data_IF_003775908715
#
_entry.id   IF_003775908715
#
_cell.length_a   1.000
_cell.length_b   1.000
_cell.length_c   1.000
_cell.angle_alpha   90.00
_cell.angle_beta   90.00
_cell.angle_gamma   90.00
#
_symmetry.space_group_name_H-M   'P 1'
#
loop_
_entity.id
_entity.type
_entity.pdbx_description
1 polymer ?
#
# COMPACT_ATOMS: atom_id res chain seq x y z
N UNK A 1 -2.86 29.81 23.45
CA UNK A 1 -1.64 29.97 22.30
C UNK A 1 -2.06 29.99 21.08
N UNK A 2 -2.53 30.45 19.82
CA UNK A 2 -2.64 30.45 18.35
C UNK A 2 -1.66 29.90 18.01
N UNK A 3 -2.15 28.36 16.93
CA UNK A 3 -1.18 27.87 16.28
C UNK A 3 -0.87 28.72 14.98
N UNK A 4 0.04 28.89 14.70
CA UNK A 4 0.34 29.40 12.89
C UNK A 4 -0.23 28.30 11.93
N UNK A 5 -0.18 29.16 10.83
CA UNK A 5 -0.91 28.57 9.58
C UNK A 5 0.25 27.31 9.17
N UNK A 6 1.27 27.68 9.35
CA UNK A 6 2.29 26.55 8.73
C UNK A 6 2.36 25.52 9.79
N UNK A 7 2.46 25.59 11.02
CA UNK A 7 2.33 24.40 12.13
C UNK A 7 0.70 23.69 12.31
N UNK A 8 0.06 24.61 11.84
CA UNK A 8 -1.51 23.88 11.46
C UNK A 8 -1.29 22.94 10.40
N UNK A 9 -0.37 22.90 9.54
CA UNK A 9 -0.40 22.18 8.32
C UNK A 9 0.54 20.77 8.11
N UNK A 10 1.50 21.41 9.46
CA UNK A 10 2.66 20.40 9.46
C UNK A 10 2.08 19.13 10.48
N UNK A 11 0.99 19.79 11.16
CA UNK A 11 0.18 18.62 12.08
C UNK A 11 -1.21 18.11 11.45
N UNK A 12 -1.53 18.69 10.66
CA UNK A 12 -1.96 17.86 9.82
C UNK A 12 -1.44 16.64 8.68
N UNK A 13 -0.11 16.98 8.52
CA UNK A 13 0.61 16.16 7.35
C UNK A 13 1.32 14.70 8.97
N UNK A 14 1.17 15.38 9.51
CA UNK A 14 1.55 14.58 11.03
C UNK A 14 0.36 13.08 11.22
N UNK A 15 -0.32 13.92 11.19
CA UNK A 15 -2.06 13.16 11.89
C UNK A 15 -1.95 11.88 10.38
N UNK A 16 -1.94 12.74 9.12
CA UNK A 16 -1.87 11.94 7.97
C UNK A 16 -0.81 10.63 7.88
N UNK A 17 0.14 10.90 8.10
CA UNK A 17 1.05 10.07 8.23
C UNK A 17 0.90 9.29 9.24
N UNK A 18 0.67 9.21 10.27
CA UNK A 18 0.68 8.08 11.36
C UNK A 18 -0.62 7.83 11.12
N UNK A 19 -1.58 8.39 10.96
CA UNK A 19 -3.09 7.37 10.18
C UNK A 19 -2.70 6.59 9.54
N UNK A 20 -1.77 6.50 8.26
CA UNK A 20 -1.92 5.55 7.46
C UNK A 20 -1.04 4.50 7.46
N UNK A 21 0.03 4.96 8.57
CA UNK A 21 0.62 3.65 9.33
C UNK A 21 -0.14 2.68 10.16
N UNK A 22 -0.95 3.76 11.25
CA UNK A 22 -2.01 2.71 12.23
C UNK A 22 -3.36 2.50 11.64
N UNK A 23 -3.59 2.95 10.72
CA UNK A 23 -4.93 2.12 9.92
C UNK A 23 -3.94 0.66 9.50
N UNK A 24 -3.05 0.73 8.65
CA UNK A 24 -2.47 -0.74 8.14
C UNK A 24 -2.33 -1.55 9.03
N UNK A 25 -1.49 -0.83 10.51
CA UNK A 25 -1.82 -1.90 11.31
C UNK A 25 -2.74 -2.73 12.21
N UNK A 26 -4.10 -1.59 12.24
CA UNK A 26 -5.28 -2.13 12.88
C UNK A 26 -6.81 -2.28 12.02
N UNK A 27 -6.65 -1.64 10.77
CA UNK A 27 -7.51 -1.55 10.14
C UNK A 27 -8.23 -0.03 10.33
N UNK A 28 -9.19 0.28 9.55
CA UNK A 28 -10.02 1.04 9.77
C UNK A 28 -11.00 1.30 10.93
N UNK A 29 -11.54 0.64 11.01
CA UNK A 29 -12.28 -0.15 12.49
C UNK A 29 -11.72 -0.22 13.24
N UNK A 30 -10.59 -0.64 13.52
CA UNK A 30 -10.14 -1.49 14.79
C UNK A 30 -9.60 -0.48 15.77
N UNK A 31 -8.73 1.34 14.58
CA UNK A 31 -8.34 1.97 15.58
C UNK A 31 -9.22 3.24 15.72
N UNK A 32 -9.41 3.86 17.15
CA UNK A 32 -10.17 4.69 17.69
C UNK A 32 -9.34 6.31 16.85
N UNK A 33 -10.28 7.26 17.09
CA UNK A 33 -10.17 8.65 16.99
C UNK A 33 -9.03 9.24 18.14
N UNK A 34 -8.97 8.67 19.24
CA UNK A 34 -8.05 9.41 20.07
C UNK A 34 -6.97 8.33 20.11
N UNK A 35 -6.20 7.35 19.83
CA UNK A 35 -5.28 6.60 19.37
C UNK A 35 -5.18 7.08 18.32
N UNK A 36 -5.43 7.70 16.86
CA UNK A 36 -4.89 7.82 16.26
C UNK A 36 -4.19 9.48 16.81
N UNK A 37 -4.86 10.37 17.14
CA UNK A 37 -4.60 11.55 17.66
C UNK A 37 -3.27 11.37 18.66
N UNK A 38 -3.60 10.77 19.91
CA UNK A 38 -2.00 9.84 20.35
C UNK A 38 -1.31 10.07 19.71
N UNK A 39 -1.15 8.84 18.83
CA UNK A 39 -0.34 8.63 17.88
C UNK A 39 0.41 9.79 17.01
N UNK A 40 -0.38 11.13 16.59
CA UNK A 40 0.13 11.82 16.56
C UNK A 40 0.93 12.96 17.21
N UNK A 41 0.50 12.93 18.77
CA UNK A 41 1.39 13.62 19.61
C UNK A 41 0.27 15.02 19.80
N UNK A 42 -0.99 14.55 19.40
CA UNK A 42 -2.20 15.41 19.29
C UNK A 42 -3.48 14.86 19.79
N UNK A 43 -4.01 16.66 20.53
CA UNK A 43 -5.82 16.42 21.31
C UNK A 43 -6.59 16.02 20.35
N UNK A 44 -7.58 15.49 20.62
CA UNK A 44 -8.52 14.60 19.96
C UNK A 44 -9.33 16.28 19.64
N UNK A 45 -8.84 17.26 20.23
CA UNK A 45 -9.67 18.50 19.82
C UNK A 45 -9.33 19.12 18.67
N UNK A 46 -7.90 18.76 17.98
CA UNK A 46 -7.21 19.19 17.21
C UNK A 46 -7.82 18.25 15.96
N UNK A 47 -8.32 17.63 16.52
CA UNK A 47 -8.74 16.78 14.96
C UNK A 47 -9.73 17.07 14.29
N UNK A 48 -10.90 18.18 15.05
CA UNK A 48 -12.00 18.62 14.40
C UNK A 48 -11.91 20.09 13.71
N UNK A 49 -10.32 20.50 13.83
CA UNK A 49 -10.03 21.66 13.48
C UNK A 49 -9.55 21.52 12.36
N UNK A 50 -9.32 20.20 11.68
CA UNK A 50 -8.30 19.84 10.59
C UNK A 50 -9.01 18.94 9.85
N UNK A 51 -9.89 17.97 10.21
CA UNK A 51 -10.79 16.93 9.80
C UNK A 51 -12.04 17.33 9.66
N UNK A 52 -12.84 16.50 8.25
CA UNK A 52 -14.31 16.66 8.63
C UNK A 52 -14.81 15.36 9.26
N UNK A 53 -14.27 14.50 8.95
CA UNK A 53 -15.05 12.95 9.43
C UNK A 53 -13.36 12.07 9.49
N UNK A 54 -13.67 11.12 10.39
CA UNK A 54 -12.63 10.09 10.39
C UNK A 54 -12.33 8.81 9.21
N UNK A 55 -13.42 9.27 8.59
CA UNK A 55 -13.55 8.47 6.70
C UNK A 55 -12.96 9.64 6.11
N UNK A 56 -12.61 11.44 6.28
CA UNK A 56 -12.01 11.51 5.27
C UNK A 56 -10.97 11.81 5.73
N UNK A 57 -10.35 11.61 7.20
CA UNK A 57 -8.53 10.86 7.13
C UNK A 57 -8.59 9.71 6.52
N UNK A 58 -9.39 8.84 6.80
CA UNK A 58 -9.38 7.79 6.18
C UNK A 58 -8.98 7.55 4.67
N UNK A 59 -9.74 8.37 4.05
CA UNK A 59 -9.23 8.63 2.50
C UNK A 59 -8.04 8.90 2.57
N UNK A 60 -7.42 10.53 3.08
CA UNK A 60 -6.31 11.19 3.02
C UNK A 60 -5.62 9.80 3.75
N UNK A 61 -5.43 9.30 4.31
CA UNK A 61 -4.42 8.26 4.82
C UNK A 61 -4.33 7.38 3.74
N UNK A 62 -5.04 6.75 3.51
CA UNK A 62 -5.41 5.62 2.16
C UNK A 62 -4.65 6.23 0.88
N UNK A 63 -4.44 7.65 0.52
CA UNK A 63 -4.44 7.83 -0.34
C UNK A 63 -2.51 8.29 -0.28
N UNK A 64 -2.29 8.67 0.69
CA UNK A 64 -1.40 8.68 1.38
C UNK A 64 -0.23 7.66 1.21
N UNK A 65 -0.89 6.37 2.00
CA UNK A 65 -0.60 5.01 1.79
C UNK A 65 0.37 4.45 0.38
N UNK A 66 -1.11 4.86 -0.72
CA UNK A 66 -0.96 4.73 -1.49
C UNK A 66 0.15 4.89 -2.76
N UNK A 67 0.26 6.34 -2.17
CA UNK A 67 1.30 7.14 -2.50
C UNK A 67 2.89 6.81 -2.57
N UNK A 68 2.94 6.21 -1.04
CA UNK A 68 4.12 5.71 -0.53
C UNK A 68 4.69 4.64 -1.11
N UNK A 69 3.50 3.42 -1.18
CA UNK A 69 4.09 2.35 -1.65
C UNK A 69 4.52 2.17 -3.09
N UNK A 70 3.82 2.96 -4.05
CA UNK A 70 4.22 3.52 -5.26
C UNK A 70 5.45 4.25 -5.25
N UNK A 71 5.66 5.44 -4.98
CA UNK A 71 7.28 5.46 -4.67
C UNK A 71 7.98 4.16 -4.36
N UNK A 72 8.12 3.42 -3.44
CA UNK A 72 8.80 2.26 -3.32
C UNK A 72 8.84 1.59 -4.53
N UNK A 73 7.46 1.21 -5.08
CA UNK A 73 7.90 0.44 -6.50
C UNK A 73 8.82 1.29 -7.31
N UNK A 74 8.80 2.66 -7.95
CA UNK A 74 9.42 3.27 -8.37
C UNK A 74 11.15 3.50 -8.17
N UNK A 75 11.06 3.66 -7.19
CA UNK A 75 12.91 3.31 -6.73
C UNK A 75 13.09 2.35 -6.84
N UNK A 76 12.78 0.86 -6.50
CA UNK A 76 13.14 -0.49 -6.49
C UNK A 76 13.03 -0.20 -8.10
N UNK A 77 12.55 -0.28 -9.52
CA UNK A 77 12.33 0.23 -10.78
C UNK A 77 13.64 0.60 -11.20
N UNK A 78 14.03 1.80 -10.47
CA UNK A 78 15.01 2.59 -10.55
C UNK A 78 16.80 2.11 -10.43
N UNK A 79 16.15 1.56 -9.20
CA UNK A 79 17.79 0.92 -8.44
C UNK A 79 18.61 -0.34 -9.25
N UNK A 80 17.72 -0.80 -10.35
CA UNK A 80 18.75 -1.85 -11.17
C UNK A 80 17.79 -1.87 -12.35
N UNK A 81 18.51 -0.95 -13.32
CA UNK A 81 17.80 -0.53 -14.38
C UNK A 81 17.68 -2.07 -16.07
N UNK A 82 18.91 -2.81 -15.22
CA UNK A 82 19.20 -4.07 -16.05
C UNK A 82 17.95 -5.13 -15.94
N UNK A 83 17.25 -5.00 -15.01
CA UNK A 83 15.98 -6.00 -14.70
C UNK A 83 15.36 -5.11 -13.36
N UNK A 84 14.48 -4.68 -14.23
CA UNK A 84 13.60 -3.49 -13.09
C UNK A 84 12.22 -4.41 -12.35
N UNK A 85 11.93 -5.52 -13.48
CA UNK A 85 10.96 -6.15 -12.63
C UNK A 85 11.12 -7.09 -11.73
N UNK A 86 12.96 -7.72 -12.17
CA UNK A 86 13.30 -8.46 -10.80
C UNK A 86 13.43 -7.63 -9.28
N UNK A 87 14.01 -6.27 -9.59
CA UNK A 87 14.27 -5.72 -8.59
C UNK A 87 12.83 -5.59 -7.56
N UNK A 88 11.57 -5.23 -8.88
CA UNK A 88 10.19 -4.94 -7.50
C UNK A 88 9.95 -6.47 -7.32
N UNK A 89 9.95 -7.80 -7.61
CA UNK A 89 9.75 -9.38 -7.51
C UNK A 89 10.63 -9.53 -5.92
N UNK A 90 11.95 -9.15 -5.87
CA UNK A 90 12.67 -8.87 -4.64
C UNK A 90 12.73 -8.55 -3.95
N UNK A 91 12.11 -7.25 -3.66
CA UNK A 91 11.96 -6.37 -2.63
C UNK A 91 9.87 -7.31 -2.09
N UNK A 92 9.09 -6.84 -2.70
CA UNK A 92 7.87 -6.95 -2.80
C UNK A 92 7.78 -8.62 -2.31
N UNK A 93 7.97 -9.58 -2.92
CA UNK A 93 7.55 -10.61 -2.60
C UNK A 93 8.91 -11.06 -1.48
N UNK A 94 9.04 -10.84 -0.42
CA UNK A 94 10.23 -11.14 0.79
C UNK A 94 9.53 -10.96 1.86
N UNK A 95 10.16 -12.19 2.67
CA UNK A 95 10.05 -11.67 4.26
C UNK A 95 10.44 -10.50 5.04
N UNK A 96 11.15 -9.98 4.20
CA UNK A 96 11.21 -8.61 4.86
C UNK A 96 9.47 -7.62 5.12
N UNK A 97 9.04 -7.87 3.56
CA UNK A 97 8.07 -6.83 3.33
C UNK A 97 6.73 -7.94 3.76
N UNK A 98 6.37 -8.92 4.18
CA UNK A 98 5.67 -9.80 4.71
C UNK A 98 5.70 -9.14 6.23
N UNK A 99 6.92 -9.30 6.66
CA UNK A 99 7.02 -8.47 8.04
C UNK A 99 6.04 -7.16 8.05
N UNK A 100 6.30 -6.17 7.41
CA UNK A 100 6.17 -4.83 7.52
C UNK A 100 4.54 -4.77 7.56
N UNK A 101 4.02 -4.42 8.97
CA UNK A 101 3.04 -4.41 8.61
C UNK A 101 2.15 -3.21 8.95
N UNK A 102 2.79 -2.05 8.95
CA UNK A 102 2.53 -0.80 9.23
C UNK A 102 3.05 -0.11 7.50
N UNK A 103 3.89 -0.59 7.26
CA UNK A 103 4.94 0.38 6.02
C UNK A 103 4.54 -0.22 4.71
N UNK A 104 4.13 -1.75 4.85
CA UNK A 104 4.33 -2.49 3.79
C UNK A 104 2.93 -2.05 2.56
N UNK A 105 2.14 -3.00 1.89
CA UNK A 105 1.69 -2.74 0.84
C UNK A 105 0.18 -2.38 1.54
N UNK A 106 -0.02 -1.58 1.28
CA UNK A 106 -1.61 -0.56 1.72
C UNK A 106 -2.90 -2.04 1.15
N UNK A 107 -2.47 -2.14 -0.26
CA UNK A 107 -3.95 -3.23 -0.48
C UNK A 107 -3.95 -4.47 0.83
N UNK A 108 -2.54 -4.99 0.55
CA UNK A 108 -2.20 -6.41 1.43
C UNK A 108 -3.16 -6.44 2.88
N UNK A 109 -2.33 -5.03 3.64
CA UNK A 109 -2.86 -4.44 4.99
C UNK A 109 -4.35 -3.75 5.18
N UNK A 110 -4.72 -3.54 4.19
CA UNK A 110 -5.88 -2.97 4.20
C UNK A 110 -7.02 -3.29 2.91
N UNK A 111 -6.77 -4.40 1.81
CA UNK A 111 -7.92 -4.45 0.82
C UNK A 111 -9.44 -5.02 1.19
N UNK A 112 -9.34 -5.92 2.14
CA UNK A 112 -10.75 -6.22 2.81
C UNK A 112 -11.33 -5.31 3.58
N UNK A 113 -10.85 -4.29 4.16
CA UNK A 113 -11.17 -3.57 4.66
C UNK A 113 -11.72 -2.22 3.75
N UNK A 114 -10.95 -1.66 2.97
CA UNK A 114 -11.17 -0.73 1.82
C UNK A 114 -12.13 -1.52 1.49
N UNK A 115 -12.75 -2.42 0.49
CA UNK A 115 -14.44 -2.50 -0.05
C UNK A 115 -15.35 -2.42 1.02
N UNK A 116 -14.71 -2.31 1.75
CA UNK A 116 -16.49 -1.96 3.12
C UNK A 116 -16.68 -0.80 3.14
N UNK A 117 -15.47 0.46 2.87
CA UNK A 117 -15.79 1.64 3.37
C UNK A 117 -16.61 3.01 1.98
N UNK A 118 -16.42 4.10 1.93
CA UNK A 118 -16.90 4.45 1.28
C UNK A 118 -16.58 5.12 0.06
N UNK A 119 -16.96 5.27 -1.01
CA UNK A 119 -16.32 6.00 -2.37
C UNK A 119 -14.89 6.65 -2.51
N UNK A 120 -14.57 7.52 -0.82
CA UNK A 120 -13.34 8.30 -1.52
C UNK A 120 -12.52 7.17 -0.65
N UNK A 121 -12.33 6.68 0.00
CA UNK A 121 -11.12 5.77 0.19
C UNK A 121 -11.02 4.91 -0.90
N UNK A 122 -11.91 4.35 -1.32
CA UNK A 122 -11.79 3.26 -2.87
C UNK A 122 -11.48 3.93 -3.54
N UNK A 123 -11.70 5.25 -4.00
CA UNK A 123 -10.83 6.26 -4.71
C UNK A 123 -9.59 6.58 -4.52
N UNK A 124 -9.17 6.48 -3.29
CA UNK A 124 -7.67 6.29 -3.28
C UNK A 124 -7.23 5.04 -3.71
N UNK A 125 -7.48 4.03 -3.23
CA UNK A 125 -7.17 2.49 -3.28
C UNK A 125 -7.57 2.40 -5.16
N UNK A 126 -8.24 2.65 -5.70
CA UNK A 126 -8.28 2.43 -7.27
C UNK A 126 -7.15 3.35 -7.85
N UNK A 127 -6.85 4.89 -7.94
CA UNK A 127 -5.69 5.41 -7.96
C UNK A 127 -4.66 5.24 -7.85
N UNK A 128 -4.15 4.26 -6.78
CA UNK A 128 -2.97 3.56 -6.60
C UNK A 128 -2.52 2.53 -7.29
N UNK A 129 -3.95 1.50 -7.47
CA UNK A 129 -3.91 0.38 -8.25
C UNK A 129 -3.67 0.85 -9.65
N UNK A 130 -4.11 1.94 -10.32
CA UNK A 130 -3.68 2.04 -11.22
C UNK A 130 -2.43 2.64 -11.20
N UNK A 131 -1.82 3.03 -10.55
CA UNK A 131 -0.70 3.37 -11.04
C UNK A 131 0.81 2.01 -10.64
N UNK A 132 -0.36 0.99 -9.91
CA UNK A 132 0.65 -0.24 -10.11
C UNK A 132 0.72 -0.56 -11.10
N UNK A 133 -0.66 -0.68 -12.32
CA UNK A 133 -1.15 -1.22 -13.19
C UNK A 133 -0.07 -0.91 -14.41
N UNK A 134 -0.02 0.84 -14.07
CA UNK A 134 0.77 1.67 -15.13
C UNK A 134 2.29 1.40 -14.96
N UNK A 135 2.62 0.78 -13.63
CA UNK A 135 4.30 0.29 -13.63
C UNK A 135 4.42 -1.02 -14.64
N UNK A 136 3.47 -1.89 -13.80
CA UNK A 136 3.71 -3.38 -14.19
C UNK A 136 3.81 -3.16 -15.95
N UNK A 137 2.68 -2.78 -16.48
CA UNK A 137 2.62 -2.44 -17.92
C UNK A 137 3.58 -2.31 -18.73
N UNK A 138 4.61 -1.28 -17.98
CA UNK A 138 5.80 -0.80 -18.88
C UNK A 138 6.84 -2.00 -18.65
N UNK A 139 6.70 -2.62 -17.33
CA UNK A 139 7.91 -4.16 -17.25
C UNK A 139 7.63 -5.03 -17.97
N UNK A 140 6.14 -5.25 -18.35
CA UNK A 140 5.64 -6.42 -18.89
C UNK A 140 5.35 -6.34 -20.24
N UNK A 141 5.50 -5.23 -21.09
CA UNK A 141 5.15 -5.03 -22.48
C UNK A 141 6.29 -5.46 -23.42
N UNK A 142 5.54 -6.69 -23.51
CA UNK A 142 5.91 -7.51 -24.98
C UNK A 142 4.32 -7.49 -26.35
N UNK A 143 4.46 -6.18 -26.81
CA UNK A 143 3.39 -6.37 -27.63
C UNK A 143 1.63 -6.18 -27.20
N UNK A 144 1.16 -5.10 -28.27
CA UNK A 144 -0.69 -5.18 -27.97
C UNK A 144 -1.24 -4.76 -26.36
N UNK A 145 -1.83 -3.72 -26.59
CA UNK A 145 -1.69 -3.25 -25.26
C UNK A 145 -3.17 -3.74 -24.67
N UNK A 146 -3.88 -4.31 -24.95
CA UNK A 146 -4.93 -5.09 -24.35
C UNK A 146 -4.49 -6.27 -23.62
N UNK A 147 -3.67 -6.89 -24.15
CA UNK A 147 -2.96 -8.52 -23.51
C UNK A 147 -2.37 -7.05 -22.82
N UNK A 148 -1.33 -6.63 -22.69
CA UNK A 148 -0.28 -5.92 -20.94
C UNK A 148 -1.21 -5.63 -20.07
N UNK A 149 -2.34 -5.40 -20.30
CA UNK A 149 -3.14 -5.17 -19.20
C UNK A 149 -3.33 -6.33 -18.22
N UNK A 150 -3.96 -6.99 -18.89
CA UNK A 150 -4.39 -8.42 -18.35
C UNK A 150 -3.13 -9.56 -17.49
N UNK A 151 -1.95 -9.02 -18.02
CA UNK A 151 -1.00 -9.40 -17.70
C UNK A 151 -0.61 -8.58 -16.10
N UNK A 152 -0.65 -7.62 -16.37
CA UNK A 152 -0.29 -6.64 -15.56
C UNK A 152 -1.11 -6.71 -14.52
N UNK A 153 -2.74 -7.24 -14.50
CA UNK A 153 -3.34 -7.45 -13.35
C UNK A 153 -3.17 -8.82 -12.40
N UNK A 154 -2.84 -9.56 -13.63
CA UNK A 154 -2.57 -11.23 -13.09
C UNK A 154 -1.54 -11.11 -12.38
N UNK A 155 -0.82 -10.30 -12.88
CA UNK A 155 1.57 -10.07 -12.09
C UNK A 155 0.83 -9.67 -10.48
N UNK A 156 -0.28 -7.96 -10.53
CA UNK A 156 -0.31 -8.06 -9.64
C UNK A 156 -1.32 -8.38 -8.42
N UNK A 157 -2.07 -9.20 -9.10
CA UNK A 157 -2.76 -10.42 -7.92
C UNK A 157 -2.33 -11.23 -7.61
N UNK A 158 -1.35 -11.96 -8.63
CA UNK A 158 -0.22 -13.28 -7.71
C UNK A 158 0.76 -12.42 -6.67
N UNK A 159 1.00 -10.98 -7.14
CA UNK A 159 1.78 -10.52 -5.81
C UNK A 159 1.41 -10.20 -4.54
N UNK A 160 0.30 -9.75 -4.72
CA UNK A 160 -0.89 -8.92 -3.34
C UNK A 160 -1.37 -10.59 -2.95
N UNK A 161 -1.42 -11.27 -3.54
CA UNK A 161 -1.99 -12.70 -3.12
C UNK A 161 -1.15 -13.49 -2.47
N UNK A 162 0.06 -13.81 -2.93
CA UNK A 162 1.02 -14.25 -2.28
C UNK A 162 1.51 -13.68 -0.94
N UNK A 163 1.44 -12.25 -0.66
CA UNK A 163 1.69 -11.75 0.07
C UNK A 163 0.55 -11.81 1.71
N UNK A 164 -0.48 -11.67 1.15
CA UNK A 164 -1.66 -12.31 1.71
C UNK A 164 -1.78 -13.53 2.70
N UNK A 165 -1.41 -14.65 1.68
CA UNK A 165 -1.42 -16.17 2.24
C UNK A 165 -0.06 -16.24 2.64
N UNK A 166 0.73 -15.88 2.96
CA UNK A 166 2.12 -16.19 3.72
C UNK A 166 2.04 -15.16 4.66
N UNK A 167 1.66 -14.27 5.44
CA UNK A 167 1.20 -13.24 6.40
C UNK A 167 0.14 -14.38 7.21
N UNK A 168 -0.45 -15.41 6.59
CA UNK A 168 -1.69 -16.09 7.26
C UNK A 168 -1.22 -17.08 7.92
N UNK A 169 -0.28 -17.55 7.54
CA UNK A 169 0.48 -18.81 7.58
C UNK A 169 1.55 -18.52 8.85
N UNK A 170 1.70 -19.49 9.87
CA UNK A 170 2.74 -19.31 10.92
C UNK A 170 3.38 -20.07 10.90
N UNK A 171 3.72 -21.67 9.58
CA UNK A 171 4.90 -22.26 9.17
C UNK A 171 5.69 -21.12 8.64
N UNK A 172 6.82 -20.85 8.53
CA UNK A 172 7.87 -20.03 8.12
C UNK A 172 8.70 -20.48 6.85
N UNK A 173 8.78 -22.12 6.42
CA UNK A 173 9.16 -22.39 5.21
C UNK A 173 8.14 -22.23 4.39
N UNK A 174 6.63 -22.70 4.95
CA UNK A 174 4.80 -22.94 4.22
C UNK A 174 4.76 -20.84 3.28
N UNK A 175 5.23 -20.04 4.63
CA UNK A 175 5.36 -18.67 4.30
C UNK A 175 6.10 -18.33 3.16
N UNK A 176 7.69 -19.05 3.02
CA UNK A 176 8.63 -18.63 2.17
C UNK A 176 8.30 -19.16 0.61
N UNK A 177 7.44 -20.24 0.85
CA UNK A 177 7.41 -21.21 -0.13
C UNK A 177 6.31 -20.69 -1.22
N UNK A 178 4.97 -19.81 -0.48
CA UNK A 178 4.05 -18.97 -1.46
C UNK A 178 4.78 -17.77 -2.01
N UNK A 179 5.88 -16.80 -1.16
CA UNK A 179 6.50 -16.07 -2.17
C UNK A 179 7.28 -16.44 -3.29
N UNK A 180 8.48 -17.87 -2.75
CA UNK A 180 8.74 -18.43 -4.16
C UNK A 180 8.46 -18.50 -5.45
N UNK A 181 6.92 -19.29 -4.78
CA UNK A 181 5.88 -19.80 -6.17
C UNK A 181 5.61 -18.68 -6.94
N UNK A 182 5.32 -17.55 -6.41
CA UNK A 182 4.97 -16.12 -6.88
C UNK A 182 5.80 -15.30 -7.53
N UNK A 183 7.32 -15.67 -7.15
CA UNK A 183 8.31 -15.07 -7.68
C UNK A 183 8.91 -15.71 -9.08
N UNK A 184 8.82 -17.13 -8.98
CA UNK A 184 8.31 -17.78 -10.49
C UNK A 184 7.29 -17.65 -11.53
N UNK A 185 6.16 -17.55 -10.73
CA UNK A 185 5.42 -17.63 -11.64
C UNK A 185 4.80 -16.01 -11.91
N UNK A 186 5.07 -15.20 -11.15
CA UNK A 186 5.25 -13.99 -12.05
C UNK A 186 6.33 -13.65 -13.08
N UNK A 187 7.81 -14.21 -13.09
CA UNK A 187 8.77 -14.20 -14.34
C UNK A 187 8.31 -14.92 -15.25
N UNK A 188 7.55 -16.27 -15.30
CA UNK A 188 7.28 -16.89 -16.31
C UNK A 188 6.21 -16.34 -16.74
N UNK A 189 5.25 -15.15 -16.39
CA UNK A 189 3.96 -14.66 -16.85
C UNK A 189 4.61 -13.44 -17.69
N UNK A 190 5.63 -13.24 -17.43
CA UNK A 190 6.18 -11.81 -18.49
C UNK A 190 6.96 -12.75 -19.35
N UNK A 191 7.80 -13.68 -19.08
CA UNK A 191 8.22 -14.62 -19.93
C UNK A 191 8.08 -15.23 -21.37
N UNK A 192 6.61 -14.84 -21.52
CA UNK A 192 4.94 -15.50 -22.05
C UNK A 192 4.99 -14.62 -23.29
#
# INVERSE_FOLDING_TARGET
MRVSRMQAAENRETVINVASRLFREHGFDGIGLKDLMKGAGLTQGAFYKQFASKEDLAAQASRRAMESATHRWSAATAEKSEDPLGAVIAFYLSMDHRGERMDGCPIVALGSDAARQGSDVKASFEAGIREYLGILGRLTAATDGKETDDKAMAVLSTMVGAVILSRVVNDPDLAQAFLDAARKQVRAAVAA
#
